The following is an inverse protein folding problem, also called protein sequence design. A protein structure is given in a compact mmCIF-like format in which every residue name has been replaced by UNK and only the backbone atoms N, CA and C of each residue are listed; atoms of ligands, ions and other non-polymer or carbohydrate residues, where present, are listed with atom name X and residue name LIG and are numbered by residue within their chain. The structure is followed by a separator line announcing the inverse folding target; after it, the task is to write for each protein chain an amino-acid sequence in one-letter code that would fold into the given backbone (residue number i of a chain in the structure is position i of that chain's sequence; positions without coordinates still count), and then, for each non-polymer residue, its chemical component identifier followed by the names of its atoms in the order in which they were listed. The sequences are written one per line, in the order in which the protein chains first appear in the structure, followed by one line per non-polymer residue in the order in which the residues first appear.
data_IF_130138774789
#
_entry.id   IF_130138774789
#
_cell.length_a   1.000
_cell.length_b   1.000
_cell.length_c   1.000
_cell.angle_alpha   90.00
_cell.angle_beta   90.00
_cell.angle_gamma   90.00
#
_symmetry.space_group_name_H-M   'P 1'
#
loop_
_entity.id
_entity.type
_entity.pdbx_description
1 polymer ?
#
# COMPACT_ATOMS: atom_id res chain seq x y z
N UNK A 1 -30.31 -10.17 -4.84
CA UNK A 1 -29.15 -10.77 -5.81
C UNK A 1 -28.87 -9.52 -6.59
N UNK A 2 -29.04 -8.33 -6.72
CA UNK A 2 -28.69 -7.62 -7.98
C UNK A 2 -27.75 -6.62 -7.46
N UNK A 3 -28.14 -6.58 -5.71
CA UNK A 3 -27.04 -5.22 -4.76
C UNK A 3 -25.97 -6.18 -4.47
N UNK A 4 -26.24 -7.60 -4.80
CA UNK A 4 -24.92 -8.37 -4.17
C UNK A 4 -23.61 -8.26 -5.88
N UNK A 5 -24.61 -8.34 -6.45
CA UNK A 5 -23.78 -7.94 -8.01
C UNK A 5 -23.14 -6.51 -8.14
N UNK A 6 -23.57 -5.61 -7.76
CA UNK A 6 -23.54 -4.76 -7.51
C UNK A 6 -22.17 -4.41 -6.90
N UNK A 7 -22.16 -4.98 -5.78
CA UNK A 7 -21.28 -4.81 -4.81
C UNK A 7 -19.75 -5.42 -5.34
N UNK A 8 -20.11 -6.45 -5.86
CA UNK A 8 -18.60 -7.01 -6.39
C UNK A 8 -18.41 -6.18 -7.35
N UNK A 9 -18.99 -5.65 -8.34
CA UNK A 9 -18.50 -4.89 -9.52
C UNK A 9 -17.53 -3.70 -8.97
N UNK A 10 -18.85 -3.17 -7.83
CA UNK A 10 -17.90 -1.63 -7.20
C UNK A 10 -16.71 -2.01 -6.25
N UNK A 11 -16.51 -3.58 -5.71
CA UNK A 11 -15.46 -3.50 -5.27
C UNK A 11 -14.18 -4.04 -6.08
N UNK A 12 -14.37 -4.12 -7.22
CA UNK A 12 -13.74 -4.47 -8.37
C UNK A 12 -13.04 -3.60 -9.35
N UNK A 13 -13.41 -2.27 -9.25
CA UNK A 13 -12.94 -1.41 -9.72
C UNK A 13 -12.29 -0.16 -8.90
N UNK A 14 -12.21 -0.92 -7.38
CA UNK A 14 -11.38 0.12 -6.33
C UNK A 14 -10.41 -0.66 -6.46
N UNK A 15 -8.91 0.29 -6.13
CA UNK A 15 -7.70 -0.47 -6.40
C UNK A 15 -6.96 -0.38 -4.52
N UNK A 16 -6.13 -1.59 -4.09
CA UNK A 16 -6.15 -1.81 -2.92
C UNK A 16 -5.12 -0.29 -2.41
N UNK A 17 -5.31 -0.46 -1.51
CA UNK A 17 -4.46 0.65 -0.18
C UNK A 17 -3.31 0.64 -0.58
N UNK A 18 -2.28 1.82 -0.74
CA UNK A 18 -0.87 1.86 -1.09
C UNK A 18 -0.80 1.55 -2.35
N UNK A 19 -1.53 1.30 -3.68
CA UNK A 19 -1.35 1.30 -4.88
C UNK A 19 -1.05 2.46 -5.61
N UNK A 20 -1.82 3.52 -5.36
CA UNK A 20 -1.78 5.27 -5.68
C UNK A 20 -0.87 5.86 -5.04
N UNK A 21 0.08 6.11 -5.58
CA UNK A 21 1.07 7.11 -4.76
C UNK A 21 0.62 8.25 -4.66
N UNK A 22 -0.24 8.70 -4.92
CA UNK A 22 -1.03 10.20 -4.61
C UNK A 22 -1.70 10.07 -2.89
N UNK A 23 -1.78 9.01 -2.67
CA UNK A 23 -2.78 9.05 -1.47
C UNK A 23 -1.59 8.49 -0.42
N UNK A 24 -0.12 8.39 -1.19
CA UNK A 24 0.98 8.48 0.10
C UNK A 24 1.43 9.70 0.33
N UNK A 25 1.88 10.03 1.67
CA UNK A 25 2.46 11.12 2.08
C UNK A 25 3.19 10.83 3.11
N UNK A 26 4.13 12.07 2.99
CA UNK A 26 5.49 11.62 3.84
C UNK A 26 5.42 12.09 5.19
N UNK A 27 5.27 11.36 6.31
CA UNK A 27 5.18 11.41 7.19
C UNK A 27 3.65 10.52 8.36
N UNK A 28 3.24 10.08 6.48
CA UNK A 28 2.20 8.95 6.91
C UNK A 28 2.72 7.76 7.63
N UNK A 29 1.37 7.17 8.40
CA UNK A 29 1.34 5.88 9.12
C UNK A 29 1.14 5.07 8.17
N UNK A 30 1.78 3.66 7.78
CA UNK A 30 1.36 2.84 6.78
C UNK A 30 1.75 1.23 7.43
N UNK A 31 1.57 0.23 6.74
CA UNK A 31 2.00 -1.42 6.67
C UNK A 31 2.58 -1.19 6.06
N UNK A 32 3.33 -1.78 5.54
CA UNK A 32 4.38 -2.66 4.31
C UNK A 32 4.91 -3.70 4.48
N UNK A 33 5.08 -4.12 3.49
CA UNK A 33 5.70 -5.51 3.18
C UNK A 33 7.74 -5.44 2.81
N UNK A 34 8.27 -6.01 3.48
CA UNK A 34 9.49 -5.82 3.08
C UNK A 34 9.50 -7.09 1.74
N UNK A 35 10.59 -6.67 1.11
CA UNK A 35 11.22 -8.17 0.41
C UNK A 35 11.14 -9.22 0.98
N UNK A 36 12.23 -9.61 2.12
CA UNK A 36 12.24 -10.46 2.71
C UNK A 36 10.70 -11.26 3.12
N UNK A 37 9.90 -10.46 3.43
CA UNK A 37 8.62 -10.93 3.71
C UNK A 37 7.40 -11.25 2.72
N UNK A 38 7.61 -10.72 1.50
CA UNK A 38 7.00 -10.99 0.81
C UNK A 38 6.10 -12.87 0.28
N UNK A 39 6.87 -13.65 0.88
CA UNK A 39 5.61 -15.00 1.01
C UNK A 39 5.41 -15.45 2.12
N UNK A 40 5.12 -14.42 3.11
CA UNK A 40 4.78 -14.78 4.55
C UNK A 40 3.71 -13.55 4.57
N UNK A 41 4.03 -12.43 3.90
CA UNK A 41 2.71 -11.21 3.99
C UNK A 41 2.65 -10.60 5.44
N UNK A 42 4.03 -10.13 6.22
CA UNK A 42 4.43 -9.80 7.25
C UNK A 42 4.51 -8.00 7.52
N UNK A 43 3.42 -7.55 7.74
CA UNK A 43 3.51 -6.47 7.95
C UNK A 43 4.13 -5.64 8.61
N UNK A 44 4.90 -4.54 8.34
CA UNK A 44 5.68 -3.71 8.90
C UNK A 44 5.16 -2.26 8.79
N UNK A 45 5.21 -2.07 10.15
CA UNK A 45 4.31 -0.37 10.45
C UNK A 45 5.55 0.59 10.49
N UNK A 46 5.30 1.82 9.85
CA UNK A 46 6.28 3.03 10.26
C UNK A 46 5.59 4.10 9.58
N UNK A 47 6.24 5.27 9.56
CA UNK A 47 5.89 6.57 9.20
C UNK A 47 6.47 6.61 7.56
N UNK A 48 6.13 7.23 7.21
CA UNK A 48 6.35 7.31 5.69
C UNK A 48 8.04 8.40 5.11
N UNK A 49 9.04 7.96 5.20
CA UNK A 49 10.34 8.98 5.03
C UNK A 49 10.59 9.20 3.82
N UNK A 50 10.23 8.69 2.50
CA UNK A 50 10.72 8.42 1.56
C UNK A 50 9.93 7.47 0.52
N UNK A 51 9.06 8.36 -0.74
CA UNK A 51 8.91 7.59 -1.79
C UNK A 51 9.48 7.25 -3.17
N UNK A 52 9.82 6.10 -3.29
CA UNK A 52 10.84 5.52 -3.92
C UNK A 52 10.33 4.73 -5.75
N UNK A 53 8.85 4.54 -5.99
CA UNK A 53 7.90 4.49 -6.93
C UNK A 53 8.38 5.83 -7.61
N UNK A 54 8.71 6.07 -8.96
CA UNK A 54 8.09 7.25 -9.53
C UNK A 54 6.77 7.26 -10.74
N UNK A 55 6.31 5.73 -10.92
CA UNK A 55 5.05 5.66 -11.30
C UNK A 55 4.25 6.24 -10.66
N UNK A 56 3.04 6.69 -11.13
CA UNK A 56 1.83 6.76 -9.75
C UNK A 56 0.55 5.71 -9.45
N UNK A 57 0.98 4.32 -10.04
CA UNK A 57 0.30 3.63 -9.73
C UNK A 57 0.84 2.08 -9.52
N UNK A 58 1.07 1.18 -9.01
CA UNK A 58 1.91 -0.10 -9.10
C UNK A 58 0.96 -1.28 -8.37
N UNK A 59 0.89 -2.33 -8.85
CA UNK A 59 -0.43 -3.61 -8.78
C UNK A 59 0.33 -4.09 -7.36
N UNK A 60 1.31 -3.83 -7.00
CA UNK A 60 2.11 -4.61 -5.86
C UNK A 60 2.23 -3.47 -4.78
N UNK A 61 2.08 -2.18 -4.80
CA UNK A 61 2.23 -1.36 -3.84
C UNK A 61 2.93 -0.61 -3.82
N UNK A 62 2.95 0.59 -3.56
CA UNK A 62 4.06 1.60 -3.93
C UNK A 62 5.27 2.02 -3.30
N UNK A 63 6.55 1.43 -3.39
CA UNK A 63 7.52 1.43 -2.69
C UNK A 63 8.25 2.57 -1.95
N UNK A 64 7.94 2.68 -0.96
CA UNK A 64 8.87 3.52 0.10
C UNK A 64 9.50 3.41 1.24
N UNK A 65 10.63 4.12 1.41
CA UNK A 65 10.93 3.98 2.75
C UNK A 65 10.37 4.64 4.31
N UNK A 66 10.67 3.87 4.67
CA UNK A 66 10.29 4.58 6.69
C UNK A 66 11.58 5.27 7.28
N UNK A 67 10.92 5.87 8.09
CA UNK A 67 11.91 6.33 8.84
C UNK A 67 12.55 5.71 10.02
N UNK A 68 12.31 4.56 10.05
CA UNK A 68 13.60 3.29 10.73
C UNK A 68 14.36 2.83 9.37
N UNK A 69 14.02 3.34 8.37
CA UNK A 69 15.15 2.74 7.64
C UNK A 69 14.56 1.42 6.79
N UNK A 70 13.46 0.85 6.99
CA UNK A 70 12.95 -0.13 6.22
C UNK A 70 12.55 0.14 4.81
N UNK A 71 12.78 -0.65 4.01
CA UNK A 71 12.41 -0.51 2.06
C UNK A 71 11.21 -0.97 2.35
N UNK A 72 9.43 -0.77 2.04
CA UNK A 72 9.00 -2.46 1.16
C UNK A 72 7.91 -1.66 0.65
N UNK A 73 6.90 -2.41 -0.21
CA UNK A 73 5.92 -2.21 -0.56
C UNK A 73 4.56 -1.78 0.15
N UNK A 74 4.00 -0.50 0.78
CA UNK A 74 2.79 0.14 1.02
C UNK A 74 1.85 -1.01 0.78
N UNK A 75 1.14 -1.56 1.76
CA UNK A 75 -0.14 -2.93 1.61
C UNK A 75 -0.96 -2.38 2.26
N UNK A 76 -1.11 -1.26 3.40
CA UNK A 76 -2.39 -0.84 4.44
C UNK A 76 -1.69 0.77 4.66
N UNK A 77 -2.98 1.38 5.19
CA UNK A 77 -2.85 2.55 6.01
C UNK A 77 -3.38 2.18 7.28
N UNK A 78 -2.83 2.83 7.89
CA UNK A 78 -3.05 3.27 9.63
C UNK A 78 -4.16 4.22 9.65
N UNK A 79 -4.79 3.99 10.27
CA UNK A 79 -5.97 4.92 10.44
C UNK A 79 -5.96 5.52 12.14
#
# INVERSE_FOLDING_TARGET
MMLWVLYIIGGSLKMAEGQKKAEIKYGMDVGIVLKEDQSTGYITYGKVQKILTNSPTHPHGIKVRLSSGEVGRVKEFVK
#
